data_IF_810040616677
#
_entry.id   IF_810040616677
#
_cell.length_a   1.000
_cell.length_b   1.000
_cell.length_c   1.000
_cell.angle_alpha   90.00
_cell.angle_beta   90.00
_cell.angle_gamma   90.00
#
_symmetry.space_group_name_H-M   'P 1'
#
loop_
_entity.id
_entity.type
_entity.pdbx_description
1 polymer ?
#
# COMPACT_ATOMS: atom_id res chain seq x y z
N UNK A 1 55.56 43.91 -22.08
CA UNK A 1 54.58 44.69 -23.34
C UNK A 1 53.39 43.09 -23.13
N UNK A 2 52.50 44.44 -24.01
CA UNK A 2 51.12 43.73 -23.84
C UNK A 2 50.32 42.61 -24.27
N UNK A 3 49.66 42.26 -23.77
CA UNK A 3 48.44 41.01 -24.63
C UNK A 3 46.88 41.89 -24.64
N UNK A 4 46.76 41.02 -25.69
CA UNK A 4 44.96 40.94 -25.90
C UNK A 4 44.57 42.57 -26.92
N UNK A 5 43.53 42.35 -27.92
CA UNK A 5 42.75 43.01 -28.07
C UNK A 5 41.18 42.32 -28.23
N UNK A 6 40.32 42.86 -28.82
CA UNK A 6 39.65 44.07 -28.44
C UNK A 6 38.12 44.31 -28.12
N UNK A 7 37.47 45.32 -27.69
CA UNK A 7 36.49 45.30 -27.40
C UNK A 7 35.37 46.64 -28.13
N UNK A 8 34.10 46.25 -28.20
CA UNK A 8 32.64 47.37 -28.64
C UNK A 8 32.62 47.94 -29.71
N UNK A 9 31.76 48.21 -30.22
CA UNK A 9 30.26 48.70 -29.83
C UNK A 9 29.24 48.60 -30.98
N UNK A 10 27.80 48.01 -30.85
CA UNK A 10 26.67 48.71 -30.95
C UNK A 10 26.48 48.96 -32.23
N UNK A 11 25.19 48.79 -32.87
CA UNK A 11 24.06 49.39 -32.78
C UNK A 11 23.10 48.63 -34.38
N UNK A 12 21.50 48.69 -33.73
CA UNK A 12 20.09 48.80 -34.47
C UNK A 12 19.11 48.34 -33.77
N UNK A 13 18.43 48.63 -32.78
CA UNK A 13 16.98 49.14 -33.32
C UNK A 13 16.26 48.56 -34.53
N UNK A 14 15.01 48.25 -33.38
CA UNK A 14 13.93 47.64 -34.15
C UNK A 14 13.20 47.27 -32.90
N UNK A 15 11.50 47.73 -32.69
CA UNK A 15 11.08 47.24 -32.01
C UNK A 15 9.41 47.78 -32.34
N UNK A 16 8.59 46.58 -32.08
CA UNK A 16 7.02 47.15 -32.01
C UNK A 16 6.19 45.36 -31.93
N UNK A 17 5.50 45.02 -31.28
CA UNK A 17 4.70 45.58 -30.52
C UNK A 17 3.18 44.59 -29.28
N UNK A 18 2.86 45.47 -28.56
CA UNK A 18 2.18 44.73 -27.55
C UNK A 18 0.66 44.02 -28.08
N UNK A 19 0.39 42.78 -27.39
CA UNK A 19 -0.65 42.31 -27.49
C UNK A 19 -0.90 41.33 -26.07
N UNK A 20 -1.49 41.73 -25.06
CA UNK A 20 -2.15 41.03 -24.20
C UNK A 20 -3.41 40.21 -24.10
N UNK A 21 -2.89 38.55 -23.72
CA UNK A 21 -4.37 37.71 -23.53
C UNK A 21 -4.35 37.12 -22.69
N UNK A 22 -5.10 36.87 -21.77
CA UNK A 22 -5.13 36.13 -20.17
C UNK A 22 -5.89 35.21 -20.27
N UNK A 23 -5.27 34.09 -21.01
CA UNK A 23 -6.18 32.71 -20.64
C UNK A 23 -5.39 32.09 -19.72
N UNK A 24 -6.23 32.08 -18.00
CA UNK A 24 -5.92 31.51 -17.27
C UNK A 24 -6.35 30.02 -17.21
N UNK A 25 -5.73 29.08 -17.88
CA UNK A 25 -5.54 27.59 -17.87
C UNK A 25 -5.10 27.24 -16.01
N UNK A 26 -5.85 26.78 -15.41
CA UNK A 26 -4.76 26.46 -13.98
C UNK A 26 -4.74 24.95 -14.02
N UNK A 27 -3.22 24.62 -14.27
CA UNK A 27 -3.17 23.32 -13.58
C UNK A 27 -3.63 22.94 -11.86
N UNK A 28 -4.48 22.15 -12.60
CA UNK A 28 -5.20 21.41 -10.73
C UNK A 28 -3.27 20.22 -10.58
N UNK A 29 -2.39 21.25 -10.13
CA UNK A 29 -1.75 20.25 -9.10
C UNK A 29 -1.83 20.17 -7.92
N UNK A 30 -2.98 18.77 -7.36
CA UNK A 30 -2.91 18.70 -6.50
C UNK A 30 -1.58 18.44 -5.47
N UNK A 31 -0.86 19.18 -4.37
CA UNK A 31 -0.47 19.02 -3.91
C UNK A 31 -0.83 17.79 -2.95
N UNK A 32 0.22 16.66 -2.95
CA UNK A 32 0.00 15.44 -2.34
C UNK A 32 1.39 15.95 -1.14
N UNK A 33 1.24 17.17 0.01
CA UNK A 33 1.73 17.10 1.12
C UNK A 33 1.31 16.99 2.40
N UNK A 34 1.77 15.49 2.67
CA UNK A 34 0.67 14.97 4.33
C UNK A 34 1.92 14.04 4.21
N UNK A 35 3.13 13.88 4.55
CA UNK A 35 3.97 12.87 5.14
C UNK A 35 5.55 12.92 4.55
N UNK A 36 6.42 12.94 5.29
CA UNK A 36 7.93 13.83 5.83
C UNK A 36 8.92 12.37 5.16
N UNK A 37 8.09 11.69 3.95
CA UNK A 37 8.87 10.61 3.48
C UNK A 37 9.65 11.27 1.94
N UNK A 38 10.82 11.58 2.47
CA UNK A 38 11.94 11.60 1.46
C UNK A 38 12.22 10.22 1.00
N UNK A 39 12.37 9.83 -0.53
CA UNK A 39 12.86 8.23 -1.04
C UNK A 39 14.22 8.74 -1.16
N UNK A 40 15.12 8.02 -0.43
CA UNK A 40 16.67 8.33 -1.04
C UNK A 40 16.75 8.11 -2.44
N UNK A 41 17.84 8.79 -2.89
CA UNK A 41 18.34 8.89 -4.16
C UNK A 41 19.09 7.40 -4.62
N UNK A 42 18.47 6.76 -5.81
CA UNK A 42 18.52 6.00 -6.59
C UNK A 42 18.97 3.89 -6.06
N UNK A 43 17.01 3.77 -6.08
CA UNK A 43 16.82 2.87 -7.00
C UNK A 43 15.49 2.61 -6.99
N UNK A 44 15.04 2.58 -8.15
CA UNK A 44 12.93 1.83 -8.29
C UNK A 44 12.88 1.05 -8.62
N UNK A 45 13.38 0.03 -7.78
CA UNK A 45 12.93 -1.57 -7.56
C UNK A 45 12.17 -1.62 -8.14
N UNK A 46 11.67 -2.29 -8.80
CA UNK A 46 9.90 -2.41 -9.72
C UNK A 46 10.18 -3.71 -8.80
N UNK A 47 8.29 -4.04 -8.48
CA UNK A 47 7.84 -5.01 -7.91
C UNK A 47 8.10 -6.11 -8.95
N UNK A 48 8.08 -6.11 -10.79
CA UNK A 48 8.83 -6.95 -11.50
C UNK A 48 9.65 -7.46 -11.25
N UNK A 49 11.12 -7.01 -10.40
CA UNK A 49 11.99 -7.58 -10.48
C UNK A 49 11.90 -8.45 -9.18
N UNK A 50 11.07 -9.35 -8.44
CA UNK A 50 10.84 -10.11 -7.71
C UNK A 50 10.12 -11.42 -8.05
N UNK A 51 10.43 -12.28 -8.02
CA UNK A 51 9.56 -13.54 -8.13
C UNK A 51 8.82 -13.76 -7.79
N UNK A 52 8.29 -13.48 -6.18
CA UNK A 52 7.59 -13.44 -5.49
C UNK A 52 7.39 -12.42 -4.58
N UNK A 53 5.81 -12.66 -4.03
CA UNK A 53 5.28 -11.36 -3.20
C UNK A 53 4.99 -12.04 -1.85
N UNK A 54 5.37 -10.99 -0.33
CA UNK A 54 5.04 -11.32 0.51
C UNK A 54 3.94 -10.06 1.20
N UNK A 55 2.72 -10.65 1.14
CA UNK A 55 1.76 -9.46 1.59
C UNK A 55 1.71 -9.41 3.16
N UNK A 56 1.52 -9.32 4.01
CA UNK A 56 1.75 -8.73 5.43
C UNK A 56 0.17 -7.82 5.59
N UNK A 57 -0.48 -8.19 6.45
CA UNK A 57 -1.74 -7.24 6.20
C UNK A 57 -1.94 -6.79 8.07
N UNK A 58 -1.71 -5.65 8.21
CA UNK A 58 -2.06 -4.88 9.50
C UNK A 58 -3.26 -5.43 10.50
N UNK A 59 -3.07 -5.61 11.57
CA UNK A 59 -3.76 -6.08 12.94
C UNK A 59 -4.54 -5.45 14.03
N UNK A 60 -4.62 -3.75 13.48
CA UNK A 60 -5.08 -2.86 14.00
C UNK A 60 -3.33 -1.93 14.73
N UNK A 61 -4.15 -1.08 15.34
CA UNK A 61 -3.23 0.10 16.31
C UNK A 61 -3.57 0.65 17.86
N UNK A 62 -2.74 0.48 18.58
CA UNK A 62 -3.41 1.26 20.02
C UNK A 62 -3.68 2.78 19.96
N UNK A 63 -4.44 3.01 21.05
CA UNK A 63 -5.15 4.45 20.79
C UNK A 63 -3.93 5.44 20.61
N UNK A 64 -2.68 4.72 21.31
CA UNK A 64 -1.53 6.04 21.19
C UNK A 64 -0.55 5.91 20.24
N UNK A 65 -0.98 5.06 19.08
CA UNK A 65 -0.54 5.12 17.81
C UNK A 65 0.65 3.64 17.47
N UNK A 66 0.46 3.16 18.99
CA UNK A 66 2.09 1.57 18.70
C UNK A 66 0.95 0.82 18.13
N UNK A 67 1.67 -0.12 17.21
CA UNK A 67 0.92 -1.17 17.02
C UNK A 67 -0.04 -2.32 17.59
N UNK A 68 -0.71 -2.69 17.35
CA UNK A 68 -1.12 -4.09 18.22
C UNK A 68 -0.57 -5.20 18.40
N UNK A 69 -0.78 -5.78 19.34
CA UNK A 69 -0.17 -7.12 19.19
C UNK A 69 -0.08 -8.25 18.04
N UNK A 70 -1.81 -7.76 17.69
CA UNK A 70 -1.55 -8.66 16.54
C UNK A 70 -0.80 -8.08 15.03
N UNK A 71 -0.66 -6.75 14.98
CA UNK A 71 0.22 -6.24 14.23
C UNK A 71 1.60 -6.41 14.11
N UNK A 72 2.19 -6.37 15.62
CA UNK A 72 3.58 -7.14 15.75
C UNK A 72 3.90 -8.68 15.28
N UNK A 73 2.86 -9.08 15.80
CA UNK A 73 3.34 -10.93 15.50
C UNK A 73 3.31 -11.13 13.97
N UNK A 74 2.56 -10.37 13.32
CA UNK A 74 2.79 -10.13 11.89
C UNK A 74 3.67 -9.75 10.98
N UNK A 75 4.06 -8.45 11.27
CA UNK A 75 5.07 -8.24 10.68
C UNK A 75 6.77 -8.62 11.05
N UNK A 76 6.84 -9.82 12.40
CA UNK A 76 7.32 -10.42 12.68
C UNK A 76 7.42 -11.65 11.97
N UNK A 77 6.32 -12.22 11.69
CA UNK A 77 6.34 -13.17 10.51
C UNK A 77 6.64 -12.92 9.22
N UNK A 78 6.11 -12.02 9.12
CA UNK A 78 6.88 -11.45 7.71
C UNK A 78 8.36 -11.02 7.30
N UNK A 79 8.83 -10.70 8.30
CA UNK A 79 10.30 -10.64 8.79
C UNK A 79 11.15 -11.70 8.29
N UNK A 80 10.47 -12.88 9.56
CA UNK A 80 11.16 -14.76 9.11
C UNK A 80 10.83 -14.63 7.60
N UNK A 81 9.92 -14.46 7.06
CA UNK A 81 9.63 -15.40 5.43
C UNK A 81 10.57 -14.34 4.70
N UNK A 82 10.37 -13.12 5.12
CA UNK A 82 11.53 -12.61 4.16
C UNK A 82 12.91 -12.63 3.92
N UNK A 83 13.78 -13.41 5.46
CA UNK A 83 14.73 -14.40 5.19
C UNK A 83 14.63 -15.83 4.88
N UNK A 84 13.82 -16.40 4.53
CA UNK A 84 13.19 -17.72 4.08
C UNK A 84 13.39 -17.55 2.50
N UNK A 85 12.86 -15.91 2.24
CA UNK A 85 12.72 -15.56 0.60
C UNK A 85 13.19 -14.36 0.17
N UNK A 86 14.86 -14.16 0.24
CA UNK A 86 15.49 -13.03 0.23
C UNK A 86 15.60 -12.67 -1.11
N UNK A 87 14.53 -12.69 -2.20
CA UNK A 87 14.14 -12.03 -2.74
C UNK A 87 13.00 -11.69 -3.69
N UNK A 88 12.10 -11.74 -2.35
CA UNK A 88 10.86 -11.50 -2.11
C UNK A 88 10.53 -10.33 -2.16
N UNK A 89 9.47 -8.88 -2.64
CA UNK A 89 9.05 -8.57 -2.63
C UNK A 89 7.58 -7.82 -1.37
N UNK A 90 8.38 -7.17 -0.16
CA UNK A 90 7.02 -7.11 0.64
C UNK A 90 6.37 -6.15 0.83
N UNK A 91 4.78 -6.18 0.92
CA UNK A 91 4.02 -5.48 0.67
C UNK A 91 3.21 -5.16 1.63
N UNK A 92 3.69 -4.37 2.97
CA UNK A 92 2.82 -4.00 4.77
C UNK A 92 1.64 -3.07 3.92
N UNK A 93 0.31 -3.55 4.15
CA UNK A 93 -0.96 -3.11 3.67
C UNK A 93 -1.44 -2.76 5.00
N UNK A 94 -2.41 -1.95 5.08
CA UNK A 94 -2.76 -1.61 5.93
C UNK A 94 -2.74 0.00 6.50
N UNK A 95 -4.00 1.09 6.89
CA UNK A 95 -4.17 2.13 7.47
C UNK A 95 -3.92 2.01 8.87
N UNK A 96 -5.21 2.30 9.54
CA UNK A 96 -5.37 2.34 11.20
C UNK A 96 -6.45 1.92 11.47
N UNK A 97 -7.14 1.04 10.53
CA UNK A 97 -8.65 0.72 10.86
C UNK A 97 -9.88 1.38 10.97
N UNK A 98 -10.21 0.85 12.16
CA UNK A 98 -11.25 2.01 12.73
C UNK A 98 -10.99 3.17 13.80
N UNK A 99 -11.70 4.00 13.79
CA UNK A 99 -11.18 5.50 14.38
C UNK A 99 -10.15 6.25 13.72
N UNK A 100 -9.63 7.47 14.29
CA UNK A 100 -8.97 8.93 13.95
C UNK A 100 -8.04 8.63 13.01
N UNK A 101 -7.57 9.07 12.05
CA UNK A 101 -6.19 8.68 11.21
C UNK A 101 -4.86 9.28 12.13
N UNK A 102 -4.08 8.42 12.33
CA UNK A 102 -2.90 8.34 13.31
C UNK A 102 -2.03 9.15 12.41
N UNK A 103 -0.71 9.45 13.20
CA UNK A 103 0.23 10.24 12.43
C UNK A 103 1.15 9.36 11.28
N UNK A 104 1.07 7.97 11.73
CA UNK A 104 1.79 6.63 10.85
C UNK A 104 0.56 5.65 10.95
N UNK A 105 0.65 5.41 9.77
CA UNK A 105 -0.45 3.76 9.21
C UNK A 105 0.41 2.73 9.95
N UNK A 106 -0.52 1.34 10.10
CA UNK A 106 -0.12 0.27 10.09
C UNK A 106 1.05 -0.52 9.58
N UNK A 107 0.86 0.11 7.58
CA UNK A 107 1.86 -0.20 6.77
C UNK A 107 3.18 0.22 7.22
N UNK A 108 3.35 1.43 7.80
CA UNK A 108 4.69 2.13 8.42
C UNK A 108 4.94 1.59 9.31
N UNK A 109 3.95 1.24 9.98
CA UNK A 109 4.77 0.95 11.48
C UNK A 109 5.17 -1.11 11.45
N UNK A 110 4.22 -1.58 10.42
CA UNK A 110 4.88 -2.62 9.78
C UNK A 110 6.58 -2.52 9.34
N UNK A 111 6.29 -1.94 8.48
CA UNK A 111 7.50 -2.16 7.17
C UNK A 111 8.87 -1.50 8.51
N UNK A 112 9.01 -0.59 9.14
CA UNK A 112 9.84 -0.33 10.17
C UNK A 112 9.99 -1.30 10.98
N UNK A 113 9.01 -2.55 11.76
CA UNK A 113 9.45 -3.56 12.54
C UNK A 113 10.21 -4.27 11.77
N UNK A 114 9.92 -4.33 10.16
CA UNK A 114 10.03 -5.39 9.01
C UNK A 114 11.75 -4.85 9.02
N UNK A 115 12.48 -4.02 8.61
CA UNK A 115 13.58 -3.35 8.82
C UNK A 115 14.44 -3.56 9.60
N UNK A 116 13.58 -3.16 11.13
CA UNK A 116 14.40 -3.64 12.60
C UNK A 116 14.92 -4.66 13.04
N UNK A 117 14.22 -5.37 11.61
CA UNK A 117 14.11 -7.23 11.64
C UNK A 117 15.69 -7.53 10.66
N UNK A 118 16.08 -6.26 10.03
CA UNK A 118 17.15 -6.67 9.37
C UNK A 118 16.62 -6.69 7.99
N UNK A 119 16.11 -6.49 7.55
CA UNK A 119 15.02 -6.86 5.55
C UNK A 119 15.44 -5.16 5.15
N UNK A 120 16.21 -5.37 3.77
CA UNK A 120 16.68 -4.07 3.17
C UNK A 120 15.05 -3.47 2.78
N UNK A 121 15.10 -1.84 3.22
CA UNK A 121 13.94 -1.09 2.68
C UNK A 121 13.66 -1.19 1.59
N UNK A 122 14.62 -1.30 0.55
CA UNK A 122 14.52 -1.05 -0.80
C UNK A 122 13.20 -2.34 -1.16
N UNK A 123 13.43 -3.33 -0.64
CA UNK A 123 12.30 -4.86 -0.79
C UNK A 123 10.86 -4.02 -0.55
N UNK A 124 10.71 -3.35 0.44
CA UNK A 124 9.50 -2.98 1.37
C UNK A 124 8.54 -1.80 0.47
N UNK A 125 7.35 -2.22 0.32
CA UNK A 125 6.19 -1.32 -0.39
C UNK A 125 4.59 -0.98 0.60
N UNK A 126 4.62 0.32 0.79
CA UNK A 126 3.32 0.37 1.52
C UNK A 126 2.39 0.68 0.59
N UNK A 127 0.67 0.41 1.03
CA UNK A 127 -0.59 0.19 1.23
C UNK A 127 -1.04 0.65 2.35
N UNK A 128 -1.67 2.03 2.18
CA UNK A 128 -1.81 3.12 3.66
C UNK A 128 -3.10 3.57 3.51
N UNK A 129 -3.98 2.95 2.44
CA UNK A 129 -5.09 3.24 2.27
C UNK A 129 -6.25 2.00 2.57
N UNK A 130 -5.71 1.49 2.64
CA UNK A 130 -7.15 0.00 3.56
C UNK A 130 -7.35 0.04 5.07
N UNK A 131 -8.67 0.11 4.90
CA UNK A 131 -9.48 0.41 6.11
C UNK A 131 -9.90 -1.12 7.11
N UNK A 132 -9.87 -2.15 6.26
CA UNK A 132 -10.25 -3.30 6.33
C UNK A 132 -9.93 -4.91 5.09
N UNK A 133 -10.41 -5.71 5.30
CA UNK A 133 -9.69 -6.92 4.65
C UNK A 133 -9.75 -6.60 3.24
N UNK A 134 -11.68 -6.65 2.85
CA UNK A 134 -11.46 -6.13 1.17
C UNK A 134 -11.35 -5.14 0.78
N UNK A 135 -10.69 -4.06 1.32
CA UNK A 135 -9.69 -2.54 0.97
C UNK A 135 -8.21 -2.90 0.92
N UNK A 136 -7.52 -3.94 1.87
CA UNK A 136 -6.50 -4.56 1.68
C UNK A 136 -6.05 -4.94 0.56
N UNK A 137 -7.37 -6.20 -0.11
CA UNK A 137 -6.70 -6.93 -1.13
C UNK A 137 -7.05 -6.08 -2.26
N UNK A 138 -7.92 -5.11 -2.18
CA UNK A 138 -8.25 -4.63 -3.61
C UNK A 138 -7.25 -3.27 -4.10
N UNK A 139 -7.06 -2.39 -2.72
CA UNK A 139 -5.79 -1.64 -3.02
C UNK A 139 -4.43 -2.06 -3.38
N UNK A 140 -4.04 -3.08 -2.56
CA UNK A 140 -3.01 -4.17 -2.88
C UNK A 140 -2.76 -4.14 -4.56
N UNK A 141 -3.88 -5.11 -4.98
CA UNK A 141 -4.03 -5.53 -6.30
C UNK A 141 -4.13 -3.99 -7.02
N UNK A 142 -4.97 -3.22 -6.83
CA UNK A 142 -4.95 -2.06 -7.99
C UNK A 142 -3.65 -1.23 -7.58
N UNK A 143 -2.68 -0.59 -6.76
CA UNK A 143 -1.86 -0.51 -6.53
C UNK A 143 -0.66 -1.29 -7.16
N UNK A 144 -0.43 -2.32 -7.10
CA UNK A 144 0.78 -3.04 -7.36
C UNK A 144 0.66 -4.22 -8.38
N UNK A 145 -0.38 -4.89 -8.35
CA UNK A 145 -0.63 -5.83 -9.33
C UNK A 145 -1.47 -5.88 -10.48
N UNK A 146 -2.02 -5.16 -10.64
CA UNK A 146 -2.89 -4.91 -11.71
C UNK A 146 -1.99 -4.83 -13.14
N UNK A 147 -0.63 -4.40 -13.59
CA UNK A 147 0.58 -4.14 -14.02
C UNK A 147 0.94 -5.18 -14.36
N UNK A 148 1.09 -5.90 -13.36
CA UNK A 148 2.24 -7.36 -13.64
C UNK A 148 2.36 -8.52 -13.79
N UNK A 149 2.85 -9.38 -14.00
CA UNK A 149 2.78 -10.47 -14.23
C UNK A 149 2.29 -11.84 -13.04
N UNK A 150 1.25 -12.06 -13.11
CA UNK A 150 0.62 -13.17 -11.97
C UNK A 150 1.86 -14.60 -11.29
N UNK A 151 2.09 -14.17 -10.00
CA UNK A 151 3.39 -14.80 -9.33
C UNK A 151 2.84 -15.36 -7.95
N UNK A 152 3.83 -15.56 -6.86
CA UNK A 152 3.27 -16.66 -5.97
C UNK A 152 3.20 -15.09 -4.90
N UNK A 153 1.95 -15.48 -4.26
CA UNK A 153 1.80 -14.16 -2.81
C UNK A 153 1.82 -15.39 -1.88
N UNK A 154 2.80 -15.09 -1.13
CA UNK A 154 3.01 -15.51 0.81
C UNK A 154 1.72 -14.04 1.26
N UNK A 155 0.46 -14.55 1.96
CA UNK A 155 -0.33 -13.69 2.46
C UNK A 155 -0.05 -14.10 4.33
N UNK A 156 0.49 -13.02 4.93
CA UNK A 156 1.04 -12.96 6.18
C UNK A 156 -0.21 -12.68 7.25
N UNK A 157 -1.22 -13.17 7.58
CA UNK A 157 -2.37 -12.41 9.00
C UNK A 157 -1.85 -13.27 9.95
N UNK A 158 -2.50 -12.91 11.02
CA UNK A 158 -3.49 -13.89 12.14
C UNK A 158 -3.71 -15.64 11.97
N UNK A 159 -3.61 -16.52 12.54
CA UNK A 159 -4.47 -17.73 11.97
C UNK A 159 -5.55 -17.68 12.16
N UNK A 160 -6.74 -16.82 12.99
CA UNK A 160 -7.91 -16.72 12.65
C UNK A 160 -8.74 -15.84 11.87
N UNK A 161 -7.84 -14.77 11.36
CA UNK A 161 -7.96 -13.99 10.02
C UNK A 161 -7.41 -14.66 8.85
N UNK A 162 -6.81 -15.98 8.44
CA UNK A 162 -6.12 -16.39 7.52
C UNK A 162 -7.21 -16.68 6.39
N UNK A 163 -8.45 -17.59 7.02
CA UNK A 163 -9.29 -18.29 5.86
C UNK A 163 -10.06 -16.82 4.89
N UNK A 164 -10.20 -15.78 5.78
CA UNK A 164 -11.18 -15.05 5.28
C UNK A 164 -10.23 -14.34 4.10
N UNK A 165 -8.81 -14.03 4.85
CA UNK A 165 -7.97 -12.75 4.04
C UNK A 165 -7.63 -13.42 2.78
N UNK A 166 -7.31 -14.99 3.04
CA UNK A 166 -6.70 -15.72 1.39
C UNK A 166 -8.20 -16.07 0.58
N UNK A 167 -9.63 -16.35 0.95
CA UNK A 167 -10.58 -16.31 -0.23
C UNK A 167 -10.99 -14.47 -0.70
N UNK A 168 -10.66 -13.41 0.07
CA UNK A 168 -10.87 -12.64 -0.21
C UNK A 168 -9.58 -11.94 -1.16
N UNK A 169 -8.53 -12.07 -1.00
CA UNK A 169 -7.56 -11.83 -2.04
C UNK A 169 -7.65 -12.79 -3.33
N UNK A 170 -7.91 -14.13 -3.01
CA UNK A 170 -8.22 -15.02 -4.37
C UNK A 170 -9.23 -14.54 -5.28
N UNK A 171 -10.40 -13.94 -4.55
CA UNK A 171 -11.82 -13.78 -5.30
C UNK A 171 -10.77 -12.19 -5.94
N UNK A 172 -10.34 -11.14 -5.28
CA UNK A 172 -9.79 -9.73 -6.00
C UNK A 172 -9.20 -10.04 -7.34
N UNK A 173 -7.96 -10.94 -6.97
CA UNK A 173 -6.85 -11.16 -8.11
C UNK A 173 -7.08 -12.11 -8.91
N UNK A 174 -7.58 -13.19 -8.45
CA UNK A 174 -8.22 -13.76 -9.70
C UNK A 174 -7.21 -15.27 -9.25
N UNK A 175 -8.00 -16.29 -10.19
CA UNK A 175 -7.08 -17.83 -10.13
C UNK A 175 -5.57 -17.74 -10.46
N UNK A 176 -5.36 -16.89 -11.23
CA UNK A 176 -4.33 -17.13 -11.93
C UNK A 176 -2.76 -16.82 -11.22
N UNK A 177 -3.02 -16.19 -9.75
CA UNK A 177 -2.16 -15.77 -8.73
C UNK A 177 -2.17 -16.78 -8.01
N UNK A 178 -1.21 -17.88 -7.46
CA UNK A 178 -1.06 -18.88 -6.46
C UNK A 178 -0.83 -17.79 -5.38
N UNK A 179 -1.98 -18.20 -4.34
CA UNK A 179 -2.13 -17.80 -2.74
C UNK A 179 -1.53 -18.70 -1.82
N UNK A 180 -0.87 -18.70 -1.20
CA UNK A 180 -0.37 -19.36 0.29
C UNK A 180 -0.58 -18.45 1.84
N UNK A 181 -1.60 -19.12 1.96
CA UNK A 181 -1.87 -17.97 3.91
C UNK A 181 -0.46 -18.65 4.43
N UNK A 182 0.14 -17.33 5.43
CA UNK A 182 1.16 -18.09 6.11
C UNK A 182 0.71 -17.30 7.80
N UNK A 183 0.24 -18.14 9.12
CA UNK A 183 0.00 -17.85 9.97
C UNK A 183 0.80 -17.10 10.42
N UNK A 184 1.23 -15.91 11.40
CA UNK A 184 1.38 -15.48 12.79
C UNK A 184 1.63 -16.27 13.67
N UNK A 185 2.34 -15.70 14.39
CA UNK A 185 2.30 -16.72 16.12
C UNK A 185 0.78 -15.87 16.48
N UNK A 186 0.08 -16.27 17.96
CA UNK A 186 -0.83 -16.05 18.32
C UNK A 186 -0.34 -14.64 19.06
N UNK A 187 -1.58 -13.79 18.74
CA UNK A 187 -1.21 -12.62 19.60
C UNK A 187 -2.06 -12.44 21.01
N UNK A 188 -1.85 -11.27 22.27
CA UNK A 188 -2.72 -11.76 23.36
C UNK A 188 -4.24 -11.36 22.73
N UNK A 189 -4.17 -10.27 21.74
CA UNK A 189 -5.87 -9.73 21.31
C UNK A 189 -6.41 -10.48 20.00
N UNK A 190 -5.54 -11.65 20.04
CA UNK A 190 -6.27 -12.91 18.94
C UNK A 190 -7.80 -13.15 19.05
N UNK A 191 -8.51 -13.77 20.89
CA UNK A 191 -9.61 -14.06 21.59
C UNK A 191 -10.51 -13.63 20.91
N UNK A 192 -10.29 -11.99 21.03
CA UNK A 192 -11.15 -11.25 21.19
C UNK A 192 -12.14 -10.56 19.48
N UNK A 193 -11.01 -10.76 18.87
CA UNK A 193 -10.50 -10.20 17.39
C UNK A 193 -11.42 -11.27 16.96
N UNK A 194 -11.29 -12.73 16.88
CA UNK A 194 -11.75 -14.14 16.79
C UNK A 194 -13.27 -14.03 16.81
N UNK A 195 -13.97 -13.33 17.68
CA UNK A 195 -15.42 -13.46 18.09
C UNK A 195 -16.35 -12.97 16.85
N UNK A 196 -15.75 -12.29 15.85
CA UNK A 196 -16.62 -11.61 14.93
C UNK A 196 -16.38 -12.18 13.08
N UNK A 197 -15.13 -13.19 13.08
CA UNK A 197 -14.47 -13.72 12.02
C UNK A 197 -15.77 -14.63 10.68
N UNK A 198 -16.43 -14.86 11.24
CA UNK A 198 -17.26 -16.21 10.79
C UNK A 198 -18.36 -14.73 9.98
N UNK A 199 -18.77 -14.09 10.70
CA UNK A 199 -19.72 -12.96 10.36
C UNK A 199 -19.33 -12.07 8.99
N UNK A 200 -17.66 -11.86 9.49
CA UNK A 200 -17.19 -11.25 8.69
C UNK A 200 -16.70 -11.23 7.06
N UNK A 201 -16.51 -12.96 7.48
CA UNK A 201 -16.11 -13.43 6.20
C UNK A 201 -17.41 -13.73 5.04
N UNK A 202 -18.88 -14.42 5.77
CA UNK A 202 -19.76 -14.19 5.33
C UNK A 202 -20.46 -12.82 4.71
N UNK A 203 -20.14 -11.16 5.05
CA UNK A 203 -20.00 -10.17 4.54
C UNK A 203 -18.91 -10.30 3.45
N UNK A 204 -17.93 -10.65 3.32
CA UNK A 204 -17.23 -10.33 2.18
C UNK A 204 -17.57 -11.34 1.09
N UNK A 205 -17.99 -12.48 1.67
CA UNK A 205 -18.41 -13.35 0.27
C UNK A 205 -19.75 -12.39 -0.16
N UNK A 206 -20.59 -12.12 0.39
CA UNK A 206 -22.16 -11.54 -0.31
C UNK A 206 -21.78 -10.27 -0.45
N UNK A 207 -20.30 -9.20 -0.17
CA UNK A 207 -20.13 -8.70 -0.91
C UNK A 207 -19.63 -8.41 -2.10
N UNK A 208 -19.02 -9.50 -2.82
CA UNK A 208 -18.24 -9.94 -3.88
C UNK A 208 -18.72 -10.84 -4.40
N UNK A 209 -20.05 -11.63 -4.37
CA UNK A 209 -20.92 -12.50 -4.93
C UNK A 209 -20.92 -12.25 -6.23
N UNK A 210 -21.45 -10.77 -6.74
CA UNK A 210 -21.64 -10.34 -8.31
C UNK A 210 -20.58 -9.74 -8.79
N UNK A 211 -19.58 -10.08 -8.31
CA UNK A 211 -18.08 -9.45 -8.82
C UNK A 211 -17.29 -10.92 -9.78
N UNK A 212 -17.12 -10.14 -10.90
CA UNK A 212 -15.81 -11.18 -12.29
C UNK A 212 -14.75 -11.38 -10.80
N UNK A 213 -14.25 -12.82 -10.43
CA UNK A 213 -12.85 -13.15 -10.15
C UNK A 213 -11.44 -12.12 -10.65
N UNK A 214 -10.58 -11.98 -10.22
CA UNK A 214 -10.06 -11.20 -11.12
C UNK A 214 -10.28 -10.16 -11.64
N UNK A 215 -11.21 -9.26 -11.51
CA UNK A 215 -11.54 -8.09 -12.42
C UNK A 215 -11.73 -7.16 -11.28
N UNK A 216 -9.82 -7.04 -11.40
CA UNK A 216 -9.36 -5.95 -10.31
C UNK A 216 -9.85 -4.29 -10.49
N UNK A 217 -10.28 -3.76 -11.81
CA UNK A 217 -10.77 -2.57 -11.84
C UNK A 217 -12.16 -2.31 -11.42
N UNK A 218 -12.80 -3.71 -11.74
CA UNK A 218 -14.43 -3.62 -11.48
C UNK A 218 -14.76 -3.37 -9.73
N UNK A 219 -14.09 -4.39 -9.02
CA UNK A 219 -14.46 -4.56 -7.70
C UNK A 219 -13.31 -3.31 -7.09
N UNK A 220 -12.23 -2.79 -7.67
CA UNK A 220 -11.98 -1.19 -6.97
C UNK A 220 -13.37 0.08 -7.48
N UNK A 221 -13.72 -0.13 -8.76
CA UNK A 221 -15.22 0.59 -8.85
C UNK A 221 -16.04 1.06 -7.78
N UNK A 222 -16.12 -0.73 -7.32
CA UNK A 222 -17.19 -0.85 -6.65
C UNK A 222 -17.04 -0.62 -4.78
N UNK A 223 -15.63 -0.95 -4.40
CA UNK A 223 -15.31 -0.14 -2.91
C UNK A 223 -14.91 0.92 -2.82
N UNK A 224 -15.15 2.23 -4.08
CA UNK A 224 -14.89 3.70 -3.92
C UNK A 224 -16.66 3.71 -3.40
N UNK A 225 -17.39 3.12 -3.94
CA UNK A 225 -18.69 3.32 -3.95
C UNK A 225 -19.58 2.85 -2.70
N UNK A 226 -18.60 2.01 -1.93
CA UNK A 226 -19.07 1.63 -0.93
C UNK A 226 -19.48 2.70 0.46
N UNK A 227 -20.85 2.27 1.15
CA UNK A 227 -20.88 2.99 2.13
C UNK A 227 -19.82 2.76 3.00
N UNK A 228 -19.36 3.92 3.88
CA UNK A 228 -18.22 3.35 4.86
C UNK A 228 -19.03 2.52 6.01
N UNK A 229 -19.11 1.42 6.95
CA UNK A 229 -19.48 0.65 7.37
C UNK A 229 -19.82 0.70 8.98
N UNK A 230 -21.59 0.78 9.08
CA UNK A 230 -21.97 1.72 10.15
C UNK A 230 -21.49 0.62 11.46
N UNK A 231 -20.47 -0.13 11.68
CA UNK A 231 -20.06 -0.58 12.78
C UNK A 231 -19.03 0.23 12.89
N UNK A 232 -18.27 1.41 12.11
CA UNK A 232 -16.85 1.74 12.43
C UNK A 232 -17.58 3.26 13.00
N UNK A 233 -18.43 3.06 13.72
CA UNK A 233 -18.95 4.30 14.69
C UNK A 233 -19.08 4.22 15.85
N UNK A 234 -19.39 2.73 16.11
CA UNK A 234 -19.59 2.34 17.57
C UNK A 234 -18.35 2.40 18.14
#
# INVERSE_FOLDING_TARGET
>A
RDPRAPARAHRRRGGTACARGRARGIPLCGNAEASGYRRGPGVSQSLDDHPELIVVLGGGMQPDGTPAASTLARATAGADLAREHPDAAIICSGSHGVGRRPKRSEAASMADIIVAAGVDRARIFLEDQSRDTIGNAVHVAERYLAAIAPRPIFLVTSPFHLDRSVKTFALVVGPQWPIRGVASGPASDDPERARHEERFLEQTRLYLADTTPGDIAGIAKKLRVRPPDPSASR
#
